data_IF_858776936061
#
_entry.id   IF_858776936061
#
_cell.length_a   1.000
_cell.length_b   1.000
_cell.length_c   1.000
_cell.angle_alpha   90.00
_cell.angle_beta   90.00
_cell.angle_gamma   90.00
#
_symmetry.space_group_name_H-M   'P 1'
#
loop_
_entity.id
_entity.type
_entity.pdbx_description
1 polymer ?
#
# COMPACT_ATOMS: atom_id res chain seq x y z
N UNK A 1 2.45 -17.92 10.10
CA UNK A 1 2.04 -16.69 10.11
C UNK A 1 2.46 -15.05 10.13
N UNK A 2 2.34 -15.30 8.54
CA UNK A 2 3.36 -13.80 8.42
C UNK A 2 2.43 -12.78 8.55
N UNK A 3 1.18 -12.54 8.83
CA UNK A 3 0.74 -11.33 9.22
C UNK A 3 0.85 -11.12 10.83
N UNK A 4 0.65 -11.88 11.58
CA UNK A 4 1.32 -12.05 12.94
C UNK A 4 2.42 -11.89 13.16
N UNK A 5 3.38 -11.59 12.48
CA UNK A 5 5.22 -11.45 12.40
C UNK A 5 4.81 -10.04 11.87
N UNK A 6 4.62 -9.69 11.12
CA UNK A 6 4.43 -8.46 10.47
C UNK A 6 4.01 -7.42 11.51
N UNK A 7 2.77 -8.03 12.16
CA UNK A 7 2.17 -6.92 13.40
C UNK A 7 3.55 -6.59 14.20
N UNK A 8 3.86 -8.16 15.12
CA UNK A 8 4.59 -7.63 15.91
C UNK A 8 5.74 -7.07 15.40
N UNK A 9 6.44 -7.22 14.47
CA UNK A 9 7.70 -6.29 13.99
C UNK A 9 7.45 -5.18 13.70
N UNK A 10 5.98 -4.33 13.63
CA UNK A 10 5.52 -3.08 13.12
C UNK A 10 5.34 -2.51 14.52
N UNK A 11 4.89 -3.46 15.69
CA UNK A 11 4.61 -3.08 16.50
C UNK A 11 6.15 -2.38 17.75
N UNK A 12 7.50 -3.53 17.64
CA UNK A 12 8.22 -3.03 18.13
C UNK A 12 9.55 -2.03 17.36
N UNK A 13 9.26 -1.95 16.33
CA UNK A 13 9.71 -1.53 15.28
C UNK A 13 9.14 0.59 15.23
N UNK A 14 10.22 1.46 15.21
CA UNK A 14 9.91 2.87 14.91
C UNK A 14 9.22 3.07 13.98
N UNK A 15 9.07 2.13 12.91
CA UNK A 15 8.74 2.66 11.73
C UNK A 15 7.49 3.01 11.75
N UNK A 16 6.89 4.54 11.31
CA UNK A 16 6.20 5.35 10.74
C UNK A 16 5.56 4.81 9.35
N UNK A 17 4.68 4.65 8.99
CA UNK A 17 4.05 4.64 7.82
C UNK A 17 3.95 6.01 7.30
N UNK A 18 4.89 6.65 5.99
CA UNK A 18 4.65 8.07 5.54
C UNK A 18 3.43 7.89 4.68
N UNK A 19 2.52 8.90 4.28
CA UNK A 19 1.65 8.27 3.32
C UNK A 19 1.77 8.76 2.02
N UNK A 20 2.93 9.49 1.87
CA UNK A 20 3.56 10.01 0.52
C UNK A 20 4.15 8.74 0.08
N UNK A 21 4.59 7.69 0.60
CA UNK A 21 5.01 6.34 0.20
C UNK A 21 4.16 5.24 -0.57
N UNK A 22 3.29 5.93 -0.31
CA UNK A 22 1.66 4.49 -0.69
C UNK A 22 1.71 4.88 -2.43
N UNK A 23 2.04 5.85 -2.88
CA UNK A 23 2.21 6.49 -4.27
C UNK A 23 3.55 5.65 -5.06
N UNK A 24 4.10 5.09 -3.77
CA UNK A 24 5.14 3.94 -4.70
C UNK A 24 4.59 2.72 -5.36
N UNK A 25 3.39 2.20 -4.72
CA UNK A 25 2.66 1.32 -4.07
C UNK A 25 2.09 1.23 -6.02
N UNK A 26 1.64 2.10 -6.62
CA UNK A 26 1.39 2.16 -8.08
C UNK A 26 2.53 1.64 -9.09
N UNK A 27 4.07 2.35 -9.19
CA UNK A 27 4.47 1.49 -10.48
C UNK A 27 4.86 0.34 -9.98
N UNK A 28 5.01 0.29 -8.82
CA UNK A 28 5.23 -1.25 -7.97
C UNK A 28 4.53 -2.00 -8.59
N UNK A 29 2.94 -1.82 -8.62
CA UNK A 29 1.90 -2.62 -8.97
C UNK A 29 1.60 -2.87 -10.51
N UNK A 30 1.61 -2.01 -11.28
CA UNK A 30 1.76 -1.64 -12.86
C UNK A 30 2.73 -2.69 -13.28
N UNK A 31 4.39 -2.67 -12.68
CA UNK A 31 5.68 -3.27 -12.73
C UNK A 31 5.04 -4.92 -12.92
N UNK A 32 4.31 -5.36 -11.31
CA UNK A 32 3.76 -6.73 -11.17
C UNK A 32 2.95 -7.37 -11.88
N UNK A 33 1.73 -6.33 -12.15
CA UNK A 33 0.87 -6.48 -13.58
C UNK A 33 1.22 -7.23 -14.78
N UNK A 34 2.13 -6.27 -15.30
CA UNK A 34 2.61 -6.61 -16.48
C UNK A 34 3.44 -7.78 -16.06
N UNK A 35 4.23 -8.13 -15.48
CA UNK A 35 5.50 -9.23 -15.40
C UNK A 35 4.39 -10.48 -14.84
N UNK A 36 3.16 -10.18 -14.47
CA UNK A 36 2.11 -11.54 -14.23
C UNK A 36 1.65 -11.33 -15.78
N UNK A 37 1.29 -10.61 -16.46
CA UNK A 37 0.66 -10.95 -17.65
C UNK A 37 1.46 -11.21 -18.39
N UNK A 38 2.98 -10.76 -18.95
CA UNK A 38 3.62 -11.78 -19.63
C UNK A 38 4.21 -12.96 -19.44
N UNK A 39 3.73 -13.26 -18.00
CA UNK A 39 4.40 -14.88 -17.26
C UNK A 39 3.32 -15.78 -18.39
N UNK A 40 2.24 -14.92 -17.83
CA UNK A 40 0.58 -15.83 -17.97
C UNK A 40 0.38 -15.98 -19.69
N UNK A 41 0.78 -14.99 -20.40
CA UNK A 41 1.21 -15.26 -22.10
C UNK A 41 2.17 -16.35 -22.26
N UNK A 42 3.18 -16.48 -21.75
CA UNK A 42 4.22 -17.48 -22.06
C UNK A 42 4.33 -18.38 -21.53
N UNK A 43 3.60 -18.81 -20.24
CA UNK A 43 3.10 -19.74 -20.51
C UNK A 43 2.15 -20.81 -20.63
N UNK A 44 1.55 -20.34 -21.18
CA UNK A 44 -0.16 -20.65 -21.20
C UNK A 44 -1.03 -21.31 -20.31
N UNK A 45 -0.50 -20.85 -19.13
CA UNK A 45 -1.34 -20.87 -17.84
C UNK A 45 -1.14 -19.47 -16.78
N UNK A 46 -2.17 -19.27 -16.07
CA UNK A 46 -2.66 -18.04 -15.15
C UNK A 46 -1.38 -18.28 -13.88
N UNK A 47 -0.89 -16.90 -13.39
CA UNK A 47 0.47 -17.22 -12.12
C UNK A 47 -0.79 -17.17 -11.35
N UNK A 48 -1.98 -16.65 -11.68
CA UNK A 48 -2.99 -16.57 -9.94
C UNK A 48 -4.60 -17.37 -11.33
N UNK A 49 -5.10 -18.13 -10.03
CA UNK A 49 -6.22 -18.88 -11.30
C UNK A 49 -7.47 -18.02 -11.05
N UNK A 50 -8.06 -17.19 -10.54
CA UNK A 50 -8.48 -16.01 -10.58
C UNK A 50 -8.06 -14.79 -11.54
N UNK A 51 -6.88 -14.94 -11.97
CA UNK A 51 -6.47 -13.77 -13.00
C UNK A 51 -5.80 -14.38 -14.31
N UNK A 52 -6.36 -14.61 -15.39
CA UNK A 52 -6.44 -15.34 -16.56
C UNK A 52 -5.81 -14.45 -17.38
N UNK A 53 -6.15 -13.36 -17.51
CA UNK A 53 -5.66 -12.42 -18.16
C UNK A 53 -6.11 -12.43 -19.96
N UNK A 54 -7.47 -13.05 -20.08
CA UNK A 54 -7.79 -13.72 -21.45
C UNK A 54 -9.23 -12.34 -21.38
N UNK A 55 -9.64 -12.08 -20.04
CA UNK A 55 -10.76 -11.31 -20.41
C UNK A 55 -10.82 -9.71 -19.67
N UNK A 56 -11.48 -8.59 -19.82
CA UNK A 56 -11.38 -7.47 -19.11
C UNK A 56 -11.56 -7.43 -17.63
N UNK A 57 -12.43 -8.42 -17.26
CA UNK A 57 -12.77 -9.29 -15.80
C UNK A 57 -11.58 -8.96 -15.20
N UNK A 58 -10.23 -9.51 -15.99
CA UNK A 58 -8.56 -9.48 -15.00
C UNK A 58 -8.08 -8.59 -15.26
N UNK A 59 -8.66 -7.17 -15.83
CA UNK A 59 -8.11 -6.22 -15.58
C UNK A 59 -8.90 -4.89 -14.40
N UNK A 60 -10.19 -5.47 -14.24
CA UNK A 60 -10.70 -4.83 -13.53
C UNK A 60 -10.40 -5.60 -11.57
N UNK A 61 -10.28 -7.17 -12.18
CA UNK A 61 -9.70 -7.70 -10.49
C UNK A 61 -8.28 -6.97 -10.12
N UNK A 62 -7.47 -7.32 -10.92
CA UNK A 62 -6.31 -6.12 -10.74
C UNK A 62 -6.24 -5.05 -10.28
N UNK A 63 -7.46 -4.34 -11.02
CA UNK A 63 -7.53 -2.59 -10.24
C UNK A 63 -8.11 -2.57 -9.17
N UNK A 64 -9.14 -3.62 -9.09
CA UNK A 64 -9.74 -3.66 -7.40
C UNK A 64 -8.88 -4.02 -6.15
N UNK A 65 -7.85 -5.26 -6.50
CA UNK A 65 -6.53 -5.34 -5.80
C UNK A 65 -5.91 -4.57 -5.40
N UNK A 66 -5.42 -3.49 -6.51
CA UNK A 66 -4.58 -2.27 -6.58
C UNK A 66 -5.04 -1.30 -5.63
N UNK A 67 -6.60 -1.15 -5.71
CA UNK A 67 -6.98 -0.58 -5.00
C UNK A 67 -7.57 -0.88 -3.58
N UNK A 68 -8.00 -1.97 -3.18
CA UNK A 68 -7.61 -2.55 -2.23
C UNK A 68 -6.26 -2.23 -0.97
N UNK A 69 -5.13 -2.82 -2.11
CA UNK A 69 -3.75 -2.38 -1.13
C UNK A 69 -3.95 -0.86 -1.17
N UNK A 70 -3.56 0.08 -2.25
CA UNK A 70 -3.63 1.47 -1.68
C UNK A 70 -4.75 1.98 -0.54
N UNK A 71 -5.54 1.26 -0.04
CA UNK A 71 -6.54 1.90 0.86
C UNK A 71 -6.20 0.97 1.75
N UNK A 72 -5.63 -0.26 1.86
CA UNK A 72 -5.38 -0.94 3.43
C UNK A 72 -4.20 0.26 3.35
N UNK A 73 -3.09 0.45 2.65
CA UNK A 73 -1.89 1.31 2.93
C UNK A 73 -1.83 2.55 3.66
N UNK A 74 -3.00 3.77 3.16
CA UNK A 74 -3.54 4.62 3.32
C UNK A 74 -3.78 4.54 5.18
N UNK A 75 -4.76 3.97 5.43
CA UNK A 75 -5.40 3.33 6.71
C UNK A 75 -4.20 2.89 7.56
N UNK A 76 -3.27 1.93 7.55
CA UNK A 76 -2.22 2.04 8.37
C UNK A 76 -1.33 3.18 8.58
N UNK A 77 -1.26 3.77 7.24
CA UNK A 77 -0.56 5.14 7.56
C UNK A 77 -1.17 6.40 8.58
N UNK A 78 -2.50 6.44 8.35
CA UNK A 78 -3.56 6.98 8.99
C UNK A 78 -3.20 6.48 10.97
N UNK A 79 -3.39 4.82 10.69
CA UNK A 79 -3.55 4.74 12.23
C UNK A 79 -2.30 4.64 12.98
N UNK A 80 -1.07 4.46 11.85
CA UNK A 80 0.33 4.74 12.23
C UNK A 80 0.29 5.95 13.09
N UNK A 81 0.26 7.01 11.93
CA UNK A 81 0.03 8.89 12.66
C UNK A 81 -0.75 8.60 13.71
N UNK A 82 -1.75 8.28 14.14
CA UNK A 82 -2.77 8.72 15.14
C UNK A 82 -1.91 8.21 16.46
N UNK A 83 -1.30 6.70 16.52
CA UNK A 83 -0.50 6.22 17.43
C UNK A 83 0.56 6.90 17.64
N UNK A 84 1.67 7.34 16.96
CA UNK A 84 3.08 7.44 17.02
C UNK A 84 3.52 8.77 16.87
N UNK A 85 2.41 9.45 16.55
CA UNK A 85 2.77 11.25 16.41
C UNK A 85 1.30 12.32 16.81
N UNK A 86 0.90 11.72 18.00
CA UNK A 86 -0.55 12.35 18.82
C UNK A 86 -0.10 14.22 18.75
N UNK A 87 1.24 14.49 19.37
CA UNK A 87 1.70 16.13 19.42
C UNK A 87 2.04 16.48 18.68
N UNK A 88 1.85 16.29 17.25
CA UNK A 88 2.11 16.99 16.18
C UNK A 88 0.97 18.15 15.58
N UNK A 89 -0.36 17.27 15.96
CA UNK A 89 -1.59 18.49 15.85
C UNK A 89 -1.74 19.15 16.54
N UNK A 90 -1.29 19.62 18.18
CA UNK A 90 -1.18 20.40 19.37
C UNK A 90 -0.73 21.46 19.08
N UNK A 91 0.89 21.30 18.35
CA UNK A 91 1.59 22.31 18.09
C UNK A 91 1.94 22.73 16.53
N UNK A 92 0.94 23.76 16.62
CA UNK A 92 1.36 25.11 15.70
C UNK A 92 1.65 26.13 16.35
N UNK A 93 3.18 25.99 17.32
CA UNK A 93 3.57 27.58 17.45
C UNK A 93 3.16 28.53 16.70
N UNK A 94 1.93 30.02 17.11
CA UNK A 94 1.89 31.03 16.17
C UNK A 94 3.13 31.43 16.01
N UNK A 95 2.97 32.20 15.27
CA UNK A 95 4.11 32.91 14.58
C UNK A 95 4.45 34.39 16.01
N UNK A 96 5.40 33.81 16.17
CA UNK A 96 6.20 35.30 17.22
C UNK A 96 5.78 36.25 15.98
N UNK A 97 4.78 36.83 16.16
CA UNK A 97 5.16 38.87 16.25
C UNK A 97 6.24 39.21 16.83
N UNK A 98 7.10 39.34 16.48
CA UNK A 98 8.09 40.31 17.21
C UNK A 98 7.70 42.03 16.62
N UNK A 99 7.38 42.36 17.80
CA UNK A 99 7.25 44.04 17.76
C UNK A 99 8.04 44.55 18.66
#
# INVERSE_FOLDING_TARGET
MPLVCTFVNFWVSKIVFKASHGFLLLPVGLVYGYLNYTTTKAQGKPVYHFLTWEDETSFLIYGGLTLACLCSYFIMACISQAIKQPDRWGSQPGHAKTQ
#
